data_IF_966987597829
#
_entry.id   IF_966987597829
#
_cell.length_a   1.000
_cell.length_b   1.000
_cell.length_c   1.000
_cell.angle_alpha   90.00
_cell.angle_beta   90.00
_cell.angle_gamma   90.00
#
_symmetry.space_group_name_H-M   'P 1'
#
loop_
_entity.id
_entity.type
_entity.pdbx_description
1 polymer ?
#
# COMPACT_ATOMS: atom_id res chain seq x y z
N UNK A 1 7.37 13.03 -2.42
CA UNK A 1 7.42 13.85 -2.90
C UNK A 1 5.81 14.05 -3.40
N UNK A 2 5.07 15.47 -3.98
CA UNK A 2 3.66 15.81 -3.88
C UNK A 2 3.24 15.79 -5.23
N UNK A 3 2.24 15.14 -5.40
CA UNK A 3 1.85 15.25 -6.57
C UNK A 3 0.35 15.42 -6.93
N UNK A 4 0.28 16.75 -7.57
CA UNK A 4 -1.34 17.90 -7.27
C UNK A 4 -1.91 17.26 -8.60
N UNK A 5 -1.71 16.50 -9.82
CA UNK A 5 -2.95 16.17 -10.50
C UNK A 5 -3.61 15.02 -10.20
N UNK A 6 -2.81 14.14 -9.57
CA UNK A 6 -3.72 12.62 -8.78
C UNK A 6 -3.71 12.96 -7.57
N UNK A 7 -3.39 13.93 -6.65
CA UNK A 7 -3.78 14.71 -5.48
C UNK A 7 -3.67 13.60 -4.68
N UNK A 8 -2.09 13.35 -4.85
CA UNK A 8 -1.35 12.20 -4.18
C UNK A 8 -0.16 12.70 -3.49
N UNK A 9 0.29 11.99 -1.99
CA UNK A 9 1.98 11.86 -1.84
C UNK A 9 2.35 10.34 -2.18
N UNK A 10 3.87 10.53 -2.98
CA UNK A 10 4.17 9.40 -2.90
C UNK A 10 5.43 9.55 -2.66
N UNK A 11 6.06 8.29 -1.75
CA UNK A 11 7.17 7.91 -1.36
C UNK A 11 7.25 6.63 -1.43
N UNK A 12 9.05 6.48 -1.62
CA UNK A 12 9.54 5.12 -1.48
C UNK A 12 9.82 4.95 0.33
N UNK A 13 8.98 3.73 0.68
CA UNK A 13 8.80 3.43 2.25
C UNK A 13 10.18 2.82 2.58
N UNK A 14 11.06 2.76 3.45
CA UNK A 14 12.03 1.69 3.83
C UNK A 14 11.86 1.49 5.44
N UNK A 15 11.40 0.33 5.11
CA UNK A 15 11.15 -0.40 6.61
C UNK A 15 12.30 -1.34 7.20
N UNK A 16 12.55 -0.49 8.29
CA UNK A 16 13.53 -1.20 9.50
C UNK A 16 13.16 -1.60 10.57
N UNK A 17 12.95 -3.70 10.32
CA UNK A 17 12.70 -4.44 11.40
C UNK A 17 14.20 -5.68 12.05
N UNK A 18 14.94 -5.35 12.82
CA UNK A 18 16.13 -5.99 13.54
C UNK A 18 15.61 -7.10 13.51
N UNK A 19 15.68 -8.16 13.15
CA UNK A 19 15.73 -9.86 13.49
C UNK A 19 14.30 -10.11 13.72
N UNK A 20 13.34 -9.41 12.94
CA UNK A 20 11.97 -10.01 12.79
C UNK A 20 11.38 -9.97 11.56
N UNK A 21 10.52 -11.12 11.25
CA UNK A 21 10.52 -11.13 10.09
C UNK A 21 9.35 -9.83 9.12
N UNK A 22 9.09 -10.50 8.27
CA UNK A 22 8.65 -8.91 7.03
C UNK A 22 7.25 -8.74 7.66
N UNK A 23 7.16 -7.50 8.36
CA UNK A 23 6.41 -6.58 8.72
C UNK A 23 4.79 -6.70 7.69
N UNK A 24 4.09 -6.72 8.49
CA UNK A 24 2.82 -7.06 7.88
C UNK A 24 2.03 -5.72 7.39
N UNK A 25 1.20 -5.59 5.94
CA UNK A 25 0.85 -4.25 5.70
C UNK A 25 0.12 -3.31 6.31
N UNK A 26 -0.86 -3.71 7.76
CA UNK A 26 -1.25 -3.59 8.12
C UNK A 26 -1.13 -2.30 9.17
N UNK A 27 0.18 -2.69 9.75
CA UNK A 27 0.79 -2.48 10.78
C UNK A 27 1.68 -0.87 10.41
N UNK A 28 1.97 -1.23 8.91
CA UNK A 28 3.02 -0.17 8.05
C UNK A 28 2.04 0.82 8.18
N UNK A 29 0.77 0.54 7.43
CA UNK A 29 -0.24 1.39 7.26
C UNK A 29 -0.50 2.76 8.43
N UNK A 30 -0.43 2.10 9.54
CA UNK A 30 -0.95 2.37 10.81
C UNK A 30 0.15 3.05 11.31
N UNK A 31 1.18 2.88 11.07
CA UNK A 31 2.43 3.89 11.56
C UNK A 31 2.39 5.05 10.41
N UNK A 32 2.36 4.80 9.24
CA UNK A 32 2.07 5.96 8.46
C UNK A 32 1.05 6.54 8.63
N UNK A 33 0.34 6.25 9.15
CA UNK A 33 -1.63 6.98 9.52
C UNK A 33 -0.74 8.04 10.51
N UNK A 34 -0.12 7.14 11.50
CA UNK A 34 0.52 8.13 12.66
C UNK A 34 1.35 9.63 12.62
N UNK A 35 2.44 8.52 11.36
CA UNK A 35 3.56 9.88 10.86
C UNK A 35 2.45 11.04 10.09
N UNK A 36 1.92 10.41 9.31
CA UNK A 36 1.41 11.72 8.23
C UNK A 36 0.04 12.47 9.09
N UNK A 37 -0.91 12.43 9.99
CA UNK A 37 -2.04 12.32 10.75
C UNK A 37 -3.02 11.98 9.76
N UNK A 38 -3.13 10.78 8.95
CA UNK A 38 -3.98 10.50 8.13
C UNK A 38 -4.71 9.09 8.60
N UNK A 39 -5.61 9.15 8.13
CA UNK A 39 -6.58 7.69 8.39
C UNK A 39 -5.62 7.10 7.80
N UNK A 40 -6.02 5.47 8.17
CA UNK A 40 -5.09 4.67 7.06
C UNK A 40 -5.68 4.27 5.95
N UNK A 41 -7.06 4.33 5.57
CA UNK A 41 -7.84 3.97 4.50
C UNK A 41 -7.34 4.71 3.43
N UNK A 42 -6.71 5.96 3.09
CA UNK A 42 -6.21 7.17 2.40
C UNK A 42 -4.53 5.97 2.31
N UNK A 43 -4.64 5.28 2.74
CA UNK A 43 -3.22 4.75 2.60
C UNK A 43 -2.88 3.66 1.97
N UNK A 44 -2.13 3.53 0.90
CA UNK A 44 -1.76 2.44 0.15
C UNK A 44 -0.37 1.68 -0.22
N UNK A 45 -0.45 0.66 0.84
CA UNK A 45 1.08 0.57 0.65
C UNK A 45 1.36 -1.05 -0.19
N UNK A 46 2.27 -0.91 -1.04
CA UNK A 46 2.62 -1.98 -2.17
C UNK A 46 4.34 -2.32 -2.62
N UNK A 47 4.31 -3.35 -3.48
CA UNK A 47 5.51 -3.63 -3.81
C UNK A 47 6.75 -3.73 -2.84
N UNK A 48 6.24 -4.42 -1.41
CA UNK A 48 7.38 -4.58 -0.74
C UNK A 48 8.34 -6.25 -0.81
N UNK A 49 9.98 -5.26 -1.09
CA UNK A 49 11.18 -6.66 -1.34
C UNK A 49 12.19 -6.30 0.02
N UNK A 50 12.13 -7.61 0.74
CA UNK A 50 13.19 -7.90 1.78
C UNK A 50 14.54 -7.86 1.03
N UNK A 51 15.28 -6.89 1.72
CA UNK A 51 16.78 -7.50 0.90
C UNK A 51 17.25 -8.87 1.62
N UNK A 52 18.05 -9.39 0.91
CA UNK A 52 18.65 -10.60 1.15
C UNK A 52 19.51 -9.91 2.66
N UNK A 53 19.68 -11.06 3.48
CA UNK A 53 20.19 -11.07 4.76
C UNK A 53 19.35 -10.34 6.10
N UNK A 54 17.88 -10.14 5.69
CA UNK A 54 16.96 -9.49 6.45
C UNK A 54 17.25 -7.92 6.81
N UNK A 55 16.22 -7.23 7.24
CA UNK A 55 16.80 -6.21 8.20
C UNK A 55 15.81 -4.73 7.95
N UNK A 56 15.90 -5.16 6.50
CA UNK A 56 15.25 -3.84 5.51
C UNK A 56 14.28 -4.63 4.62
N UNK A 57 13.08 -3.30 4.92
CA UNK A 57 12.08 -4.13 3.48
C UNK A 57 12.13 -2.27 2.51
N UNK A 58 12.04 -2.20 1.55
CA UNK A 58 12.03 -1.42 0.69
C UNK A 58 10.24 -1.71 0.06
N UNK A 59 9.99 -0.44 -0.23
CA UNK A 59 8.65 -0.50 -1.33
C UNK A 59 8.03 0.41 -0.59
N UNK A 60 6.77 0.87 -1.53
CA UNK A 60 5.96 2.05 -2.41
C UNK A 60 4.95 2.30 -1.39
N UNK A 61 4.63 3.39 -0.72
CA UNK A 61 3.47 4.49 -0.48
C UNK A 61 3.01 5.33 -0.95
N UNK A 62 1.74 5.47 -0.80
CA UNK A 62 0.97 6.68 -1.23
C UNK A 62 0.04 7.15 -0.82
N UNK A 63 -0.17 8.30 -0.46
CA UNK A 63 -1.01 8.93 0.30
C UNK A 63 -2.19 9.98 -0.48
N UNK A 64 -3.81 9.55 -0.21
CA UNK A 64 -4.42 10.01 -0.91
C UNK A 64 -4.76 11.28 -0.26
N UNK A 65 -5.26 12.53 -0.45
CA UNK A 65 -5.91 13.12 0.37
C UNK A 65 -7.35 13.41 0.56
N UNK A 66 -8.25 12.58 -0.17
CA UNK A 66 -9.37 11.59 0.35
C UNK A 66 -9.63 10.61 -0.55
N UNK A 67 -11.11 9.89 -0.32
CA UNK A 67 -11.42 8.39 -0.30
C UNK A 67 -11.78 8.27 -1.90
N UNK A 68 -12.41 9.30 -2.01
CA UNK A 68 -12.89 9.32 -3.81
C UNK A 68 -12.06 9.32 -4.94
N UNK A 69 -10.54 10.25 -4.75
CA UNK A 69 -9.91 10.04 -5.55
C UNK A 69 -8.77 8.98 -5.45
N UNK A 70 -8.90 8.26 -4.22
CA UNK A 70 -8.49 6.90 -4.68
C UNK A 70 -8.96 6.00 -4.80
N UNK A 71 -10.34 5.85 -4.85
CA UNK A 71 -11.49 4.86 -6.00
C UNK A 71 -11.28 5.20 -7.39
N UNK A 72 -10.95 6.45 -7.99
CA UNK A 72 -10.82 7.31 -9.25
C UNK A 72 -9.39 6.60 -9.95
N UNK A 73 -8.34 6.97 -8.93
CA UNK A 73 -7.29 6.86 -9.54
C UNK A 73 -6.31 5.52 -9.05
N UNK A 74 -7.17 4.71 -8.65
CA UNK A 74 -6.19 3.83 -7.98
C UNK A 74 -6.72 1.85 -8.93
N UNK A 75 -6.24 1.42 -9.24
CA UNK A 75 -6.43 0.12 -9.91
C UNK A 75 -7.24 -0.51 -9.05
N UNK A 76 -8.15 -1.26 -9.96
CA UNK A 76 -9.27 -2.13 -9.05
C UNK A 76 -8.72 -3.27 -8.26
N UNK A 77 -7.72 -4.31 -8.71
CA UNK A 77 -7.06 -4.83 -8.35
C UNK A 77 -6.35 -4.66 -6.49
N UNK A 78 -6.15 -3.18 -6.39
CA UNK A 78 -5.79 -2.96 -5.25
C UNK A 78 -7.29 -2.67 -4.07
N UNK A 79 -8.07 -2.02 -4.52
CA UNK A 79 -9.15 -1.32 -3.81
C UNK A 79 -10.23 -2.89 -3.19
N UNK A 80 -9.72 -3.97 -4.61
CA UNK A 80 -10.67 -5.77 -3.74
C UNK A 80 -9.68 -5.74 -2.82
N UNK A 81 -8.36 -5.81 -2.72
CA UNK A 81 -7.10 -5.92 -1.45
C UNK A 81 -7.55 -5.38 -0.69
N UNK A 82 -7.82 -4.15 -0.28
CA UNK A 82 -8.66 -3.36 0.91
C UNK A 82 -10.02 -3.84 1.55
N UNK A 83 -10.93 -4.48 0.35
CA UNK A 83 -12.24 -4.32 0.46
C UNK A 83 -12.91 -3.72 0.36
N UNK A 84 -12.42 -2.48 -0.55
CA UNK A 84 -13.40 -0.95 -0.87
C UNK A 84 -14.37 -1.31 -2.03
N UNK A 85 -13.98 -2.34 -2.83
CA UNK A 85 -14.37 -2.82 -4.86
C UNK A 85 -14.60 -4.34 -4.45
N UNK A 86 -16.23 -4.58 -4.71
CA UNK A 86 -16.41 -6.15 -4.89
C UNK A 86 -16.50 -5.40 -6.51
N UNK A 87 -15.30 -6.94 -7.28
CA UNK A 87 -15.40 -6.94 -8.97
C UNK A 87 -17.08 -7.27 -8.91
N UNK A 88 -18.04 -6.47 -10.04
CA UNK A 88 -19.13 -6.54 -10.30
C UNK A 88 -19.22 -7.68 -11.51
N UNK A 89 -18.87 -8.72 -11.45
CA UNK A 89 -19.56 -9.76 -12.77
C UNK A 89 -20.21 -11.00 -11.74
N UNK A 90 -21.53 -10.15 -12.64
CA UNK A 90 -22.79 -11.71 -12.20
C UNK A 90 -23.19 -11.31 -10.84
N UNK A 91 -24.55 -11.00 -11.01
CA UNK A 91 -25.61 -10.53 -10.24
C UNK A 91 -25.83 -11.89 -9.71
N UNK A 92 -26.12 -11.73 -8.20
CA UNK A 92 -26.59 -13.20 -6.76
C UNK A 92 -25.58 -13.86 -5.98
N UNK A 93 -25.49 -13.43 -5.00
CA UNK A 93 -24.85 -14.20 -4.07
C UNK A 93 -23.94 -15.56 -4.51
N UNK A 94 -22.55 -15.48 -3.60
CA UNK A 94 -22.22 -16.68 -2.93
C UNK A 94 -21.04 -16.34 -1.56
N UNK A 95 -21.38 -16.46 -1.04
CA UNK A 95 -20.41 -16.77 0.63
C UNK A 95 -18.99 -17.59 -0.11
N UNK A 96 -18.05 -17.25 0.60
CA UNK A 96 -16.72 -18.50 1.09
C UNK A 96 -15.48 -18.10 0.10
N UNK A 97 -14.32 -18.39 -0.12
CA UNK A 97 -13.19 -17.75 -0.39
C UNK A 97 -11.72 -18.61 -1.08
N UNK A 98 -10.98 -18.00 -1.02
CA UNK A 98 -9.81 -18.81 -1.66
C UNK A 98 -9.48 -18.44 -3.48
N UNK A 99 -9.25 -17.24 -3.45
CA UNK A 99 -7.95 -16.88 -4.77
C UNK A 99 -8.73 -17.54 -6.00
N UNK A 100 -8.80 -17.07 -7.50
CA UNK A 100 -7.61 -16.75 -8.48
C UNK A 100 -7.54 -15.60 -9.12
N UNK A 101 -6.53 -15.26 -9.38
CA UNK A 101 -6.20 -14.75 -10.52
C UNK A 101 -7.18 -14.16 -11.25
N UNK A 102 -7.29 -12.59 -11.49
CA UNK A 102 -7.53 -11.65 -12.74
C UNK A 102 -5.99 -11.08 -13.11
N UNK A 103 -5.52 -11.70 -14.28
CA UNK A 103 -4.24 -10.94 -14.82
C UNK A 103 -4.92 -9.79 -15.83
N UNK A 104 -4.02 -8.41 -15.27
CA UNK A 104 -4.01 -7.10 -15.71
C UNK A 104 -2.95 -6.63 -16.02
N UNK A 105 -2.37 -6.70 -17.20
CA UNK A 105 -1.25 -6.82 -18.34
C UNK A 105 -0.61 -5.21 -17.11
N UNK A 106 1.08 -4.90 -17.32
CA UNK A 106 1.87 -4.21 -17.32
C UNK A 106 1.45 -2.79 -17.35
N UNK A 107 2.00 -1.79 -16.75
CA UNK A 107 2.08 -0.17 -17.06
C UNK A 107 2.44 0.29 -15.39
N UNK A 108 3.48 1.15 -15.41
CA UNK A 108 4.50 1.76 -16.23
C UNK A 108 5.26 2.54 -15.18
N UNK A 109 6.68 2.92 -15.70
CA UNK A 109 7.57 3.31 -14.63
C UNK A 109 6.88 4.70 -13.68
N UNK A 110 7.72 4.77 -12.32
CA UNK A 110 7.25 5.00 -11.09
C UNK A 110 8.77 6.39 -11.14
N UNK A 111 8.66 7.44 -11.53
CA UNK A 111 9.80 7.94 -11.77
C UNK A 111 9.93 8.70 -9.75
N UNK A 112 11.63 8.80 -9.57
CA UNK A 112 11.96 8.95 -8.68
C UNK A 112 11.52 9.29 -7.38
N UNK A 113 10.86 8.82 -6.34
CA UNK A 113 10.38 9.32 -4.92
C UNK A 113 11.45 9.56 -4.19
N UNK A 114 10.41 10.43 -3.07
CA UNK A 114 11.75 10.81 -2.12
C UNK A 114 11.70 10.02 -0.82
N UNK A 115 12.97 9.47 -0.37
CA UNK A 115 12.88 8.09 0.22
C UNK A 115 12.59 8.49 1.63
N UNK A 116 11.63 7.75 2.67
CA UNK A 116 10.79 7.89 4.33
C UNK A 116 11.46 6.87 4.46
N UNK A 117 12.37 6.88 6.09
CA UNK A 117 12.68 5.82 6.55
C UNK A 117 11.23 5.80 7.66
N UNK A 118 10.69 4.29 7.61
CA UNK A 118 10.06 4.11 8.92
C UNK A 118 10.71 3.14 9.79
N UNK A 119 10.92 3.41 11.37
CA UNK A 119 12.01 2.65 12.15
C UNK A 119 10.41 2.01 12.36
N UNK A 120 10.73 0.56 13.21
CA UNK A 120 9.85 -0.34 13.74
C UNK A 120 10.43 -0.47 14.64
N UNK A 121 10.61 0.58 16.21
CA UNK A 121 11.47 0.32 17.13
C UNK A 121 10.98 -0.56 17.46
N UNK A 122 11.32 -1.68 18.08
CA UNK A 122 11.16 -2.73 19.08
C UNK A 122 10.43 -1.67 20.32
N UNK A 123 9.31 -1.81 21.45
CA UNK A 123 9.11 -2.25 22.29
C UNK A 123 9.58 -3.47 22.60
N UNK A 124 10.57 -3.71 23.34
CA UNK A 124 11.40 -4.37 23.84
C UNK A 124 10.61 -5.93 22.95
#
# INVERSE_FOLDING_TARGET
>A
MTNRLLQRKQMVIDVLHPGKATVPKTEIREKLAKMYKTTPDVIFVFGFRTHFGGGKTTGFGMIYDSLDYAKKNEPKHRLARVGVFICSSTTEDIFFPVALYCECSKMGKTEQSGRVSVQMDKEL
#
